data_IF_303618828677
#
_entry.id   IF_303618828677
#
_cell.length_a   1.000
_cell.length_b   1.000
_cell.length_c   1.000
_cell.angle_alpha   90.00
_cell.angle_beta   90.00
_cell.angle_gamma   90.00
#
_symmetry.space_group_name_H-M   'P 1'
#
loop_
_entity.id
_entity.type
_entity.pdbx_description
1 polymer ?
#
# COMPACT_ATOMS: atom_id res chain seq x y z
N UNK A 1 14.58 -37.06 -1.25
CA UNK A 1 14.17 -34.98 -2.33
C UNK A 1 13.36 -34.11 -1.07
N UNK A 2 14.11 -33.53 -0.27
CA UNK A 2 13.82 -32.95 0.58
C UNK A 2 13.32 -31.52 -0.13
N UNK A 3 11.57 -31.07 -0.33
CA UNK A 3 11.36 -29.95 -0.40
C UNK A 3 11.90 -29.01 0.60
N UNK A 4 12.33 -28.44 0.30
CA UNK A 4 12.63 -27.09 1.30
C UNK A 4 10.99 -26.10 1.28
N UNK A 5 10.26 -26.28 2.28
CA UNK A 5 8.75 -25.42 2.72
C UNK A 5 9.05 -24.19 2.48
N UNK A 6 9.99 -23.35 1.63
CA UNK A 6 9.81 -22.11 1.72
C UNK A 6 8.74 -21.63 2.78
N UNK A 7 9.04 -20.49 3.63
CA UNK A 7 7.95 -19.53 4.48
C UNK A 7 7.00 -19.46 3.75
N UNK A 8 5.39 -19.16 3.88
CA UNK A 8 4.99 -18.61 2.45
C UNK A 8 5.35 -16.98 2.68
N UNK A 9 5.70 -16.11 1.66
CA UNK A 9 5.86 -14.59 1.77
C UNK A 9 4.95 -14.09 2.53
N UNK A 10 5.17 -12.73 3.69
CA UNK A 10 4.36 -12.03 4.30
C UNK A 10 4.08 -10.72 3.41
N UNK A 11 2.43 -11.03 3.03
CA UNK A 11 1.95 -10.03 2.37
C UNK A 11 1.08 -9.03 2.83
N UNK A 12 0.83 -7.64 3.27
CA UNK A 12 0.11 -6.96 3.70
C UNK A 12 -0.46 -5.95 1.98
N UNK A 13 -2.13 -6.37 2.90
CA UNK A 13 -2.92 -5.28 2.18
C UNK A 13 -2.93 -3.99 2.25
N UNK A 14 -2.93 -3.06 1.57
CA UNK A 14 -3.28 -1.67 1.77
C UNK A 14 -4.22 -0.73 1.33
N UNK A 15 -5.78 -1.46 1.72
CA UNK A 15 -6.74 -0.47 1.02
C UNK A 15 -6.33 1.31 0.39
N UNK A 16 -7.49 1.50 -0.21
CA UNK A 16 -7.22 2.72 -0.56
C UNK A 16 -8.58 3.63 0.49
N UNK A 17 -8.54 4.94 0.15
CA UNK A 17 -9.79 5.70 1.06
C UNK A 17 -11.31 4.80 0.79
N UNK A 18 -11.95 4.96 1.77
CA UNK A 18 -13.25 3.81 2.07
C UNK A 18 -13.08 2.89 1.87
N UNK A 19 -11.77 1.70 2.12
CA UNK A 19 -11.42 0.51 2.17
C UNK A 19 -11.53 -0.07 1.22
N UNK A 20 -10.97 -1.31 0.84
CA UNK A 20 -11.59 -2.78 -0.11
C UNK A 20 -13.14 -3.28 0.41
N UNK A 21 -14.02 -3.33 0.12
CA UNK A 21 -15.28 -3.75 0.45
C UNK A 21 -15.41 -5.20 -0.05
N UNK A 22 -16.30 -5.99 0.05
CA UNK A 22 -16.06 -7.27 0.42
C UNK A 22 -16.54 -8.28 -1.61
N UNK A 23 -16.57 -7.00 -2.00
CA UNK A 23 -16.68 -7.57 -3.77
C UNK A 23 -14.82 -7.56 -4.13
N UNK A 24 -13.87 -6.25 -3.70
CA UNK A 24 -13.05 -6.01 -4.19
C UNK A 24 -11.83 -6.76 -4.01
N UNK A 25 -11.14 -6.84 -4.85
CA UNK A 25 -10.27 -8.20 -5.19
C UNK A 25 -9.47 -8.33 -4.11
N UNK A 26 -8.94 -7.25 -3.22
CA UNK A 26 -7.90 -7.30 -1.94
C UNK A 26 -8.58 -8.17 -1.39
N UNK A 27 -10.08 -7.83 -1.21
CA UNK A 27 -10.88 -8.50 -0.19
C UNK A 27 -11.08 -10.22 -0.59
N UNK A 28 -11.24 -10.40 -1.78
CA UNK A 28 -10.99 -11.66 -2.07
C UNK A 28 -9.80 -12.53 -1.94
N UNK A 29 -8.68 -11.78 -2.32
CA UNK A 29 -7.23 -12.05 -2.09
C UNK A 29 -6.71 -12.39 -0.46
N UNK A 30 -6.98 -11.35 0.19
CA UNK A 30 -7.03 -11.64 1.99
C UNK A 30 -7.93 -13.01 2.38
N UNK A 31 -9.36 -13.07 1.51
CA UNK A 31 -10.16 -14.86 2.25
C UNK A 31 -9.45 -16.11 1.45
N UNK A 32 -9.08 -15.47 0.26
CA UNK A 32 -8.34 -16.66 -0.31
C UNK A 32 -6.77 -17.32 0.38
N UNK A 33 -6.03 -16.51 0.60
CA UNK A 33 -4.67 -16.63 0.56
C UNK A 33 -4.06 -15.98 1.78
N UNK A 34 -5.25 -15.58 2.88
CA UNK A 34 -4.56 -15.09 4.36
C UNK A 34 -3.84 -14.29 4.37
N UNK A 35 -3.90 -13.16 3.16
CA UNK A 35 -3.11 -11.89 3.62
C UNK A 35 -3.46 -11.10 4.70
N UNK A 36 -2.33 -10.52 5.53
CA UNK A 36 -3.30 -9.58 6.26
C UNK A 36 -3.49 -8.04 5.63
N UNK A 37 -4.86 -7.63 6.23
CA UNK A 37 -4.61 -6.21 5.83
C UNK A 37 -4.59 -5.38 6.71
N UNK A 38 -3.50 -4.11 6.37
CA UNK A 38 -3.64 -3.08 7.69
C UNK A 38 -4.60 -2.53 7.87
N UNK A 39 -5.31 -2.22 9.06
CA UNK A 39 -6.42 -1.78 9.17
C UNK A 39 -5.86 -0.38 9.59
N UNK A 40 -6.50 0.93 9.40
CA UNK A 40 -6.17 2.40 9.35
C UNK A 40 -7.46 2.81 10.52
N UNK A 41 -6.64 4.04 10.69
CA UNK A 41 -7.59 4.25 12.22
C UNK A 41 -9.39 5.29 11.58
N UNK A 42 -9.31 6.10 10.38
CA UNK A 42 -10.27 6.43 9.79
C UNK A 42 -10.38 6.13 8.59
N UNK A 43 -11.34 5.36 7.91
CA UNK A 43 -11.40 5.17 6.33
C UNK A 43 -11.71 5.98 5.62
N UNK A 44 -13.09 6.85 6.19
CA UNK A 44 -13.27 7.78 5.69
C UNK A 44 -12.94 9.37 5.78
N UNK A 45 -11.89 9.80 6.80
CA UNK A 45 -11.38 10.73 7.08
C UNK A 45 -9.67 10.48 7.37
N UNK A 46 -9.24 10.04 6.10
CA UNK A 46 -7.86 9.74 6.07
C UNK A 46 -6.97 10.22 6.39
N UNK A 47 -6.37 10.74 7.32
CA UNK A 47 -5.04 11.36 7.50
C UNK A 47 -3.96 10.73 7.80
N UNK A 48 -3.01 11.36 6.30
CA UNK A 48 -1.60 10.86 6.31
C UNK A 48 -0.85 10.06 7.28
N UNK A 49 -0.99 11.29 8.55
CA UNK A 49 0.39 10.87 9.85
C UNK A 49 -0.28 9.51 10.14
N UNK A 50 -1.62 9.40 10.90
CA UNK A 50 -2.42 8.27 11.45
C UNK A 50 -2.03 6.99 10.51
N UNK A 51 -2.19 6.81 9.10
CA UNK A 51 -2.13 6.13 8.28
C UNK A 51 -0.83 5.49 8.41
N UNK A 52 0.52 6.36 8.02
CA UNK A 52 1.97 6.41 8.02
C UNK A 52 2.15 5.72 9.67
N UNK A 53 1.74 5.73 10.62
CA UNK A 53 1.76 4.54 11.70
C UNK A 53 1.44 3.38 11.56
N UNK A 54 -0.10 3.23 11.02
CA UNK A 54 -0.06 2.02 11.06
C UNK A 54 0.40 0.98 10.03
N UNK A 55 0.91 1.42 8.97
CA UNK A 55 1.94 0.95 7.94
C UNK A 55 3.07 0.46 9.03
N UNK A 56 3.98 1.54 9.67
CA UNK A 56 4.73 1.29 10.37
C UNK A 56 5.05 0.20 11.60
N UNK A 57 3.75 0.25 12.11
CA UNK A 57 3.36 -1.14 13.63
C UNK A 57 3.58 -2.14 12.51
N UNK A 58 2.80 -1.96 11.51
CA UNK A 58 2.17 -3.65 10.74
C UNK A 58 3.73 -3.84 10.23
N UNK A 59 4.65 -3.30 9.57
CA UNK A 59 5.70 -3.53 9.09
C UNK A 59 6.81 -4.15 10.43
N UNK A 60 6.65 -3.47 11.28
CA UNK A 60 7.11 -3.72 12.43
C UNK A 60 7.03 -5.30 13.31
N UNK A 61 6.04 -5.18 13.66
CA UNK A 61 5.26 -6.34 13.73
C UNK A 61 5.21 -8.13 12.90
N UNK A 62 5.63 -7.44 11.54
CA UNK A 62 5.61 -8.95 10.55
C UNK A 62 7.41 -9.84 10.43
N UNK A 63 7.08 -11.05 10.97
CA UNK A 63 7.77 -11.57 11.19
C UNK A 63 9.13 -12.01 10.42
N UNK A 64 8.97 -11.61 8.81
CA UNK A 64 10.11 -11.70 8.12
C UNK A 64 11.26 -10.81 8.06
N UNK A 65 12.18 -11.36 9.13
CA UNK A 65 14.20 -11.06 8.47
C UNK A 65 15.00 -12.54 9.31
N UNK A 66 15.46 -13.03 8.53
CA UNK A 66 15.28 -12.48 7.03
C UNK A 66 15.35 -13.42 5.80
N UNK A 67 13.99 -13.81 5.89
CA UNK A 67 13.01 -14.38 4.44
C UNK A 67 12.41 -14.87 4.68
N UNK A 68 11.12 -15.35 4.07
CA UNK A 68 11.08 -14.38 3.24
C UNK A 68 10.96 -13.33 3.18
N UNK A 69 11.03 -11.94 2.61
CA UNK A 69 10.72 -10.56 3.31
C UNK A 69 9.27 -9.95 2.78
N UNK A 70 8.72 -9.07 3.63
CA UNK A 70 8.10 -8.40 3.69
C UNK A 70 7.06 -7.97 1.86
N UNK A 71 5.84 -8.16 1.39
CA UNK A 71 5.25 -7.86 0.45
C UNK A 71 4.47 -6.78 0.70
N UNK A 72 4.36 -5.25 0.17
CA UNK A 72 2.93 -4.27 0.49
C UNK A 72 2.27 -4.95 -0.83
N UNK A 73 0.82 -4.63 -1.27
CA UNK A 73 -0.09 -4.84 -2.24
C UNK A 73 -0.67 -3.52 -1.89
N UNK A 74 -0.43 -2.73 -2.41
CA UNK A 74 -1.32 -1.45 -2.19
C UNK A 74 -2.72 -0.67 -3.35
N UNK A 75 -3.56 -0.54 -3.35
CA UNK A 75 -4.85 -0.10 -4.22
C UNK A 75 -4.87 1.80 -3.71
N UNK A 76 -4.98 2.46 -4.63
CA UNK A 76 -5.62 3.82 -4.31
C UNK A 76 -4.80 4.44 -3.47
N UNK A 77 -5.26 5.50 -2.69
CA UNK A 77 -5.11 6.16 -1.74
C UNK A 77 -3.78 5.28 -0.93
N UNK A 78 -3.47 3.73 -0.67
CA UNK A 78 -2.79 3.20 -0.16
C UNK A 78 -1.40 2.99 -1.03
N UNK A 79 -1.28 3.02 -2.45
CA UNK A 79 -0.28 3.40 -3.05
C UNK A 79 0.48 4.50 -2.52
N UNK A 80 -0.29 5.56 -2.27
CA UNK A 80 0.57 6.98 -1.75
C UNK A 80 0.78 6.79 -0.62
N UNK A 81 0.45 5.91 0.70
CA UNK A 81 0.88 5.55 1.56
C UNK A 81 1.98 4.97 1.91
N UNK A 82 2.20 4.15 0.80
CA UNK A 82 3.58 3.51 0.30
C UNK A 82 4.78 4.14 0.16
N UNK A 83 4.38 5.14 -1.02
CA UNK A 83 5.08 5.98 -1.24
C UNK A 83 5.44 7.22 -0.11
N UNK A 84 4.55 7.92 0.66
CA UNK A 84 4.76 8.11 2.11
C UNK A 84 5.57 7.62 3.29
N UNK A 85 5.36 6.22 3.05
CA UNK A 85 5.94 5.68 4.47
C UNK A 85 7.66 5.42 3.90
N UNK A 86 7.67 5.45 2.57
CA UNK A 86 8.94 4.96 2.23
C UNK A 86 9.92 6.14 2.74
N UNK A 87 9.47 7.43 2.32
CA UNK A 87 10.30 8.68 2.28
C UNK A 87 10.71 8.81 3.89
N UNK A 88 9.96 8.58 5.05
CA UNK A 88 10.06 8.98 6.37
C UNK A 88 10.63 7.20 7.32
N UNK A 89 10.46 6.23 6.89
CA UNK A 89 10.60 5.09 7.08
C UNK A 89 12.01 4.74 7.61
N UNK A 90 12.55 4.51 8.59
CA UNK A 90 14.02 3.78 8.78
C UNK A 90 13.90 2.11 8.51
N UNK A 91 12.96 1.34 8.11
CA UNK A 91 12.25 0.11 8.31
C UNK A 91 11.97 -0.25 7.00
N UNK A 92 12.46 0.74 5.89
CA UNK A 92 12.55 0.40 4.34
C UNK A 92 13.15 -1.03 3.87
N UNK A 93 13.78 -1.08 4.66
CA UNK A 93 14.73 -2.52 4.55
C UNK A 93 13.98 -4.04 4.81
N UNK A 94 13.23 -3.74 5.26
CA UNK A 94 12.34 -5.32 6.15
C UNK A 94 11.25 -5.70 4.94
N UNK A 95 11.07 -4.50 3.36
CA UNK A 95 10.03 -4.57 2.61
C UNK A 95 11.07 -4.78 1.65
N UNK A 96 10.41 -6.47 1.23
CA UNK A 96 11.40 -6.91 -0.20
C UNK A 96 10.49 -6.25 -1.64
N UNK A 97 9.33 -6.45 -1.46
CA UNK A 97 9.02 -5.81 -2.61
C UNK A 97 7.29 -4.73 -2.63
N UNK A 98 7.03 -3.81 -3.36
CA UNK A 98 5.62 -3.73 -3.35
C UNK A 98 5.06 -4.06 -4.50
N UNK A 99 3.60 -4.02 -4.89
CA UNK A 99 2.63 -3.75 -5.84
C UNK A 99 1.88 -2.85 -5.31
N UNK A 100 1.50 -2.05 -6.62
CA UNK A 100 0.92 -0.80 -6.63
C UNK A 100 0.04 -0.47 -7.91
N UNK A 101 -1.19 -0.58 -7.49
CA UNK A 101 -2.25 -0.54 -8.61
C UNK A 101 -3.50 0.53 -8.08
N UNK A 102 -3.55 1.06 -9.12
CA UNK A 102 -4.26 2.38 -9.34
C UNK A 102 -4.32 3.61 -8.45
N UNK A 103 -3.19 3.69 -8.64
CA UNK A 103 -2.96 5.17 -7.52
C UNK A 103 -3.71 6.31 -7.40
N UNK A 104 -4.29 7.01 -6.64
CA UNK A 104 -5.37 7.93 -6.31
C UNK A 104 -4.27 9.10 -6.75
N UNK A 105 -5.05 9.85 -7.80
CA UNK A 105 -4.42 11.58 -7.82
C UNK A 105 -4.97 12.29 -6.64
N UNK A 106 -4.53 12.69 -5.43
CA UNK A 106 -4.80 13.54 -4.81
C UNK A 106 -4.79 15.39 -4.68
N UNK A 107 -4.28 15.70 -6.06
CA UNK A 107 -3.72 16.56 -6.50
C UNK A 107 -4.74 17.57 -7.34
N UNK A 108 -5.92 16.44 -7.91
CA UNK A 108 -7.01 16.43 -8.30
C UNK A 108 -8.31 17.89 -7.52
N UNK A 109 -8.73 18.81 -8.19
CA UNK A 109 -9.31 19.50 -7.32
C UNK A 109 -10.55 18.44 -6.36
N UNK A 110 -10.85 17.87 -7.11
CA UNK A 110 -12.59 17.40 -6.43
C UNK A 110 -12.14 16.52 -4.84
N UNK A 111 -10.71 16.17 -4.91
CA UNK A 111 -10.01 15.42 -3.70
C UNK A 111 -9.26 16.28 -3.16
N UNK A 112 -8.90 17.52 -3.54
CA UNK A 112 -7.77 18.43 -2.70
C UNK A 112 -8.33 18.74 -1.37
N UNK A 113 -9.59 18.96 -1.44
CA UNK A 113 -9.88 19.38 -0.13
C UNK A 113 -10.26 18.02 1.16
N UNK A 114 -10.95 17.18 0.48
CA UNK A 114 -11.06 15.58 1.33
C UNK A 114 -10.08 15.24 2.15
N UNK A 115 -8.67 15.24 0.81
CA UNK A 115 -7.31 14.55 0.95
C UNK A 115 -6.28 15.26 1.34
N UNK A 116 -6.72 16.25 1.82
CA UNK A 116 -5.58 17.37 1.51
C UNK A 116 -4.12 16.95 2.91
N UNK A 117 -4.23 16.39 3.52
CA UNK A 117 -3.17 15.86 4.23
C UNK A 117 -2.54 14.99 3.42
N UNK A 118 -2.76 14.74 2.20
CA UNK A 118 -2.13 13.95 1.02
C UNK A 118 -1.44 14.32 0.29
N UNK A 119 -1.28 15.74 0.20
CA UNK A 119 -0.55 16.73 -0.81
C UNK A 119 0.82 17.21 -0.13
N UNK A 120 2.20 17.02 -0.87
CA UNK A 120 2.05 17.01 -2.29
C UNK A 120 2.39 15.20 -1.98
N UNK A 121 2.35 14.84 -3.27
CA UNK A 121 2.57 13.45 -3.54
C UNK A 121 4.11 13.16 -3.51
N UNK A 122 4.34 12.11 -2.45
CA UNK A 122 6.28 12.13 -3.13
C UNK A 122 6.27 11.61 -4.24
N UNK A 123 7.38 11.66 -4.57
CA UNK A 123 8.08 11.77 -6.40
C UNK A 123 9.97 10.81 -6.03
N UNK A 124 9.36 10.50 -4.96
CA UNK A 124 11.32 9.82 -4.80
C UNK A 124 10.96 8.50 -5.09
N UNK A 125 12.18 7.58 -5.84
CA UNK A 125 12.58 6.30 -5.88
C UNK A 125 12.20 5.84 -4.81
N UNK A 126 11.04 4.48 -5.26
CA UNK A 126 10.97 3.83 -4.06
C UNK A 126 12.17 2.73 -3.40
N UNK A 127 12.69 2.64 -2.65
CA UNK A 127 14.26 2.38 -1.69
C UNK A 127 14.08 0.37 -2.11
N UNK A 128 12.93 0.12 -2.33
CA UNK A 128 12.50 -1.51 -2.75
C UNK A 128 12.16 -1.75 -4.17
N UNK A 129 11.79 -3.36 -4.61
CA UNK A 129 11.54 -3.28 -5.57
C UNK A 129 10.05 -3.10 -5.64
N UNK A 130 9.36 -2.33 -7.10
CA UNK A 130 7.91 -2.34 -7.22
C UNK A 130 7.86 -1.98 -8.32
N UNK A 131 6.38 -3.06 -8.72
CA UNK A 131 5.67 -2.43 -9.43
C UNK A 131 4.08 -1.82 -9.85
N UNK A 132 3.88 -0.86 -10.69
CA UNK A 132 3.07 -0.03 -10.86
C UNK A 132 2.25 -0.54 -12.19
N UNK A 133 1.14 -0.52 -11.51
CA UNK A 133 -0.30 -1.08 -12.71
C UNK A 133 -1.36 0.20 -12.44
N UNK A 134 -1.04 0.86 -13.73
CA UNK A 134 -2.17 2.11 -13.71
C UNK A 134 -2.94 1.58 -15.21
N UNK A 135 -4.27 2.06 -15.22
CA UNK A 135 -5.22 1.96 -15.95
C UNK A 135 -5.34 3.17 -16.94
N UNK A 136 -5.63 2.90 -18.08
CA UNK A 136 -5.88 3.92 -19.27
C UNK A 136 -6.93 4.53 -19.16
N UNK A 137 -7.77 3.78 -18.67
CA UNK A 137 -9.53 4.50 -18.36
C UNK A 137 -10.15 4.32 -17.13
N UNK A 138 -9.17 4.54 -16.14
CA UNK A 138 -9.58 5.26 -14.34
C UNK A 138 -10.21 6.35 -14.46
N UNK A 139 -11.00 6.73 -13.99
CA UNK A 139 -11.73 8.18 -14.01
C UNK A 139 -11.52 8.85 -12.78
N UNK A 140 -10.32 8.27 -11.77
CA UNK A 140 -10.14 8.63 -10.74
C UNK A 140 -8.68 9.35 -10.89
N UNK A 141 -7.97 8.69 -11.95
CA UNK A 141 -6.21 8.68 -12.13
C UNK A 141 -6.31 8.89 -14.01
N UNK A 142 -5.53 9.27 -14.80
CA UNK A 142 -5.14 9.66 -15.70
C UNK A 142 -3.74 8.90 -16.09
N UNK A 143 -3.61 8.18 -17.35
CA UNK A 143 -2.28 7.15 -16.96
C UNK A 143 -0.99 7.76 -16.82
N UNK A 144 -0.84 9.31 -17.32
CA UNK A 144 0.76 9.62 -17.02
C UNK A 144 0.42 10.76 -15.62
N UNK A 145 -0.15 10.48 -14.92
CA UNK A 145 -0.14 10.75 -13.57
C UNK A 145 -0.38 9.46 -12.47
N UNK A 146 -0.55 8.16 -12.63
CA UNK A 146 -0.31 6.80 -11.86
C UNK A 146 1.57 6.92 -12.20
#
# INVERSE_FOLDING_TARGET
MMTHDLPAPQVLLLPGWQDAGPAHWLSRWQAAHGYRRVEQHDWLRPLRGDWLMQLEEAVLQSKSAPAPGLTLVAHGLGCLLVAAWATHSRHTHRVKAALLVAPTDVEREALRALLASWSPIPWQPLPFSSMLLGSRDDPGCSFERA
#
